data_IF_562182107095
#
_entry.id   IF_562182107095
#
_cell.length_a   1.000
_cell.length_b   1.000
_cell.length_c   1.000
_cell.angle_alpha   90.00
_cell.angle_beta   90.00
_cell.angle_gamma   90.00
#
_symmetry.space_group_name_H-M   'P 1'
#
loop_
_entity.id
_entity.type
_entity.pdbx_description
1 polymer ?
#
# COMPACT_ATOMS: atom_id res chain seq x y z
N UNK A 1 -24.12 -12.47 -34.89
CA UNK A 1 -24.49 -13.92 -34.37
C UNK A 1 -23.33 -14.48 -33.63
N UNK A 2 -23.67 -14.66 -32.38
CA UNK A 2 -22.19 -14.78 -31.45
C UNK A 2 -22.12 -16.57 -31.53
N UNK A 3 -21.20 -16.68 -32.32
CA UNK A 3 -20.33 -18.59 -32.00
C UNK A 3 -20.20 -19.03 -30.97
N UNK A 4 -21.09 -19.01 -30.56
CA UNK A 4 -21.81 -20.83 -29.01
C UNK A 4 -20.02 -21.58 -29.24
N UNK A 5 -19.10 -21.79 -28.62
CA UNK A 5 -18.85 -23.03 -28.27
C UNK A 5 -19.32 -24.11 -29.00
N UNK A 6 -18.50 -24.66 -30.02
CA UNK A 6 -18.84 -26.10 -30.60
C UNK A 6 -19.27 -27.27 -29.87
N UNK A 7 -20.21 -28.13 -29.40
CA UNK A 7 -20.23 -28.98 -28.56
C UNK A 7 -18.94 -30.19 -28.74
N UNK A 8 -18.64 -30.71 -27.64
CA UNK A 8 -17.43 -31.78 -28.08
C UNK A 8 -18.70 -33.14 -27.79
N UNK A 9 -18.89 -33.37 -28.96
CA UNK A 9 -19.49 -35.08 -29.16
C UNK A 9 -21.00 -35.08 -29.68
N UNK A 10 -21.39 -35.77 -29.81
CA UNK A 10 -22.81 -35.87 -30.71
C UNK A 10 -23.93 -35.30 -29.99
N UNK A 11 -23.76 -35.41 -29.04
CA UNK A 11 -24.92 -34.64 -28.13
C UNK A 11 -24.26 -33.41 -26.95
N UNK A 12 -25.19 -32.16 -26.65
CA UNK A 12 -25.00 -31.30 -25.98
C UNK A 12 -25.04 -31.83 -24.73
N UNK A 13 -23.94 -31.65 -24.09
CA UNK A 13 -24.05 -31.37 -22.05
C UNK A 13 -25.22 -31.31 -21.71
N UNK A 14 -26.03 -32.47 -21.12
CA UNK A 14 -27.09 -31.96 -20.18
C UNK A 14 -26.87 -30.54 -19.08
N UNK A 15 -27.35 -30.13 -18.40
CA UNK A 15 -27.20 -28.98 -17.10
C UNK A 15 -26.77 -29.90 -16.13
N UNK A 16 -27.22 -30.70 -15.89
CA UNK A 16 -26.40 -32.02 -14.89
C UNK A 16 -25.08 -32.50 -15.27
N UNK A 17 -25.18 -32.65 -16.05
CA UNK A 17 -23.71 -33.06 -16.33
C UNK A 17 -22.16 -31.85 -16.65
N UNK A 18 -22.92 -30.70 -17.27
CA UNK A 18 -22.08 -29.41 -17.06
C UNK A 18 -21.85 -29.53 -15.47
N UNK A 19 -22.66 -29.24 -14.64
CA UNK A 19 -22.43 -28.94 -13.49
C UNK A 19 -21.51 -30.29 -11.94
N UNK A 20 -21.66 -31.12 -12.72
CA UNK A 20 -21.03 -32.40 -12.39
C UNK A 20 -19.88 -32.00 -12.52
N UNK A 21 -18.81 -31.64 -13.95
CA UNK A 21 -17.67 -31.69 -14.52
C UNK A 21 -17.38 -30.40 -13.86
N UNK A 22 -17.64 -29.26 -13.84
CA UNK A 22 -17.72 -28.03 -13.03
C UNK A 22 -16.97 -28.41 -11.71
N UNK A 23 -18.22 -29.07 -10.92
CA UNK A 23 -18.12 -29.64 -9.24
C UNK A 23 -16.37 -30.25 -8.99
N UNK A 24 -16.37 -31.56 -9.74
CA UNK A 24 -15.29 -32.49 -10.12
C UNK A 24 -14.05 -31.24 -10.70
N UNK A 25 -14.09 -30.50 -11.75
CA UNK A 25 -13.05 -29.03 -11.98
C UNK A 25 -12.26 -28.36 -10.49
N UNK A 26 -13.43 -28.18 -9.95
CA UNK A 26 -13.67 -27.00 -8.72
C UNK A 26 -12.99 -28.17 -7.25
N UNK A 27 -12.93 -28.94 -7.20
CA UNK A 27 -13.22 -30.08 -6.12
C UNK A 27 -11.66 -29.87 -5.43
N UNK A 28 -10.99 -28.93 -5.98
CA UNK A 28 -9.52 -28.63 -5.88
C UNK A 28 -9.67 -28.06 -3.49
N UNK A 29 -8.63 -28.23 -3.22
CA UNK A 29 -8.63 -27.66 -1.71
C UNK A 29 -9.06 -25.89 -1.89
N UNK A 30 -9.08 -25.32 -1.40
CA UNK A 30 -8.96 -23.51 -1.44
C UNK A 30 -8.01 -23.24 -1.41
N UNK A 31 -7.30 -22.87 -2.33
CA UNK A 31 -6.44 -22.57 -2.38
C UNK A 31 -5.60 -21.07 -1.72
N UNK A 32 -5.60 -21.09 0.00
CA UNK A 32 -5.61 -19.75 0.52
C UNK A 32 -4.43 -19.28 0.03
N UNK A 33 -4.68 -18.35 -0.62
CA UNK A 33 -3.08 -17.63 -0.88
C UNK A 33 -3.17 -16.36 -0.01
N UNK A 34 -2.05 -16.87 0.93
CA UNK A 34 -1.64 -15.53 1.67
C UNK A 34 -1.62 -13.79 1.11
N UNK A 35 -2.46 -13.23 1.01
CA UNK A 35 -2.08 -11.78 0.50
C UNK A 35 -2.09 -11.14 1.41
N UNK A 36 -1.31 -10.40 1.64
CA UNK A 36 -0.96 -8.92 2.57
C UNK A 36 -1.89 -8.41 2.50
N UNK A 37 -2.40 -8.02 3.92
CA UNK A 37 -3.95 -7.53 3.68
C UNK A 37 -3.77 -6.00 2.94
N UNK A 38 -4.78 -5.65 2.13
CA UNK A 38 -4.42 -4.39 1.36
C UNK A 38 -5.02 -3.22 2.38
N UNK A 39 -3.56 -2.46 2.00
CA UNK A 39 -3.91 -1.58 2.61
C UNK A 39 -5.25 -0.56 2.51
N UNK A 40 -5.88 -0.02 3.57
CA UNK A 40 -7.20 -0.02 3.53
C UNK A 40 -6.88 1.64 3.48
N UNK A 41 -6.21 2.28 3.66
CA UNK A 41 -6.46 3.48 3.64
C UNK A 41 -6.08 4.73 2.08
N UNK A 42 -7.16 5.19 2.22
CA UNK A 42 -7.07 5.98 1.08
C UNK A 42 -5.69 6.42 0.77
N UNK A 43 -5.38 7.19 -0.58
CA UNK A 43 -4.13 8.19 -1.22
C UNK A 43 -3.65 8.86 -0.34
N UNK A 44 -5.15 10.22 0.58
CA UNK A 44 -5.12 11.16 1.06
C UNK A 44 -4.80 11.35 2.38
N UNK A 45 -4.99 9.47 2.79
CA UNK A 45 -4.72 9.37 4.31
C UNK A 45 -3.73 8.89 4.33
N UNK A 46 -2.85 8.50 3.60
CA UNK A 46 -1.44 7.98 3.67
C UNK A 46 -0.53 8.64 2.96
N UNK A 47 -1.09 9.59 2.66
CA UNK A 47 -0.19 10.93 2.59
C UNK A 47 0.23 11.57 3.77
N UNK A 48 -1.53 11.88 4.84
CA UNK A 48 -1.16 12.70 6.02
C UNK A 48 -0.30 12.27 6.97
N UNK A 49 -0.80 10.33 6.96
CA UNK A 49 -0.44 9.30 7.79
C UNK A 49 1.37 10.11 8.08
N UNK A 50 1.96 9.79 6.41
CA UNK A 50 3.36 9.65 5.83
C UNK A 50 3.90 11.07 6.11
N UNK A 51 2.93 12.25 6.16
CA UNK A 51 3.87 13.41 6.73
C UNK A 51 3.87 13.59 8.42
N UNK A 52 2.79 12.94 8.92
CA UNK A 52 3.17 12.88 10.22
C UNK A 52 3.85 12.17 11.36
N UNK A 53 4.03 10.85 10.54
CA UNK A 53 5.46 10.13 10.86
C UNK A 53 6.76 10.62 10.28
N UNK A 54 7.00 11.78 9.48
CA UNK A 54 7.82 12.47 8.96
C UNK A 54 8.48 13.65 10.19
N UNK A 55 7.32 14.43 10.27
CA UNK A 55 7.41 15.25 11.45
C UNK A 55 7.75 14.97 12.80
N UNK A 56 6.88 13.71 13.23
CA UNK A 56 7.61 13.11 14.60
C UNK A 56 8.90 12.87 14.35
N UNK A 57 9.38 11.94 13.29
CA UNK A 57 10.77 11.71 13.36
C UNK A 57 11.84 12.92 13.35
N UNK A 58 11.46 14.03 12.82
CA UNK A 58 12.18 15.23 12.55
C UNK A 58 12.28 15.55 14.12
N UNK A 59 11.00 15.70 15.18
CA UNK A 59 11.07 16.78 16.17
C UNK A 59 12.21 15.36 17.14
N UNK A 60 12.26 14.18 16.95
CA UNK A 60 13.07 12.82 17.47
C UNK A 60 14.13 13.64 17.28
N UNK A 61 14.53 13.72 16.17
CA UNK A 61 16.41 14.12 15.44
C UNK A 61 16.34 15.08 16.09
N UNK A 62 15.48 16.31 16.28
CA UNK A 62 15.76 17.44 16.68
C UNK A 62 16.83 17.48 18.46
N UNK A 63 15.50 16.60 18.99
CA UNK A 63 15.77 16.42 20.59
C UNK A 63 17.39 15.83 20.55
N UNK A 64 17.88 14.66 19.94
CA UNK A 64 18.74 13.74 19.48
C UNK A 64 20.41 15.07 19.37
N UNK A 65 19.57 15.80 18.52
CA UNK A 65 20.64 17.04 18.19
C UNK A 65 21.09 18.06 19.52
N UNK A 66 20.12 17.92 19.94
CA UNK A 66 20.13 19.37 21.28
C UNK A 66 20.91 18.22 22.32
N UNK A 67 20.87 16.92 22.78
CA UNK A 67 21.54 16.07 23.51
C UNK A 67 22.83 15.68 23.22
N UNK A 68 23.54 16.62 21.47
CA UNK A 68 24.78 15.99 21.27
C UNK A 68 25.74 16.96 22.27
N UNK A 69 27.19 16.12 22.67
CA UNK A 69 28.15 17.11 22.98
C UNK A 69 28.87 18.32 22.37
N UNK A 70 28.78 19.25 22.37
CA UNK A 70 29.49 20.62 21.51
C UNK A 70 30.33 20.00 20.50
N UNK A 71 31.24 19.08 20.98
CA UNK A 71 32.27 19.03 20.40
C UNK A 71 32.17 17.65 19.45
N UNK A 72 31.00 17.24 19.06
CA UNK A 72 30.49 16.39 18.30
C UNK A 72 29.33 17.24 17.23
N UNK A 73 28.60 17.98 17.22
CA UNK A 73 28.03 18.77 16.29
C UNK A 73 28.69 19.37 15.36
N UNK A 74 29.96 19.46 14.85
CA UNK A 74 30.90 19.80 13.93
C UNK A 74 31.07 18.11 13.13
N UNK A 75 30.51 16.90 13.35
CA UNK A 75 30.90 15.71 13.10
C UNK A 75 29.57 15.53 11.60
N UNK A 76 30.10 14.12 11.08
CA UNK A 76 28.97 13.72 9.91
C UNK A 76 27.43 13.91 10.63
N UNK A 77 27.32 13.10 11.52
CA UNK A 77 26.21 12.50 11.96
C UNK A 77 25.35 14.31 12.76
N UNK A 78 26.04 15.09 13.10
CA UNK A 78 25.68 16.44 13.98
C UNK A 78 25.08 16.94 12.44
N UNK A 79 26.06 16.76 11.41
CA UNK A 79 25.26 17.83 10.38
C UNK A 79 24.26 16.96 9.39
N UNK A 80 24.11 15.93 9.67
CA UNK A 80 23.31 14.88 8.94
C UNK A 80 21.73 14.85 9.87
N UNK A 81 21.93 15.39 11.39
CA UNK A 81 20.73 15.55 11.86
C UNK A 81 20.34 17.24 11.80
N UNK A 82 21.13 18.17 11.59
CA UNK A 82 20.35 19.63 10.98
C UNK A 82 20.30 19.85 9.78
N UNK A 83 20.79 18.64 8.99
CA UNK A 83 20.05 18.90 7.25
C UNK A 83 18.91 17.94 7.82
N UNK A 84 18.00 17.19 8.68
CA UNK A 84 17.17 16.72 8.50
C UNK A 84 16.05 17.41 9.46
N UNK A 85 16.60 18.43 10.41
CA UNK A 85 15.67 19.52 10.97
C UNK A 85 15.56 20.77 10.45
N UNK A 86 16.37 20.99 9.23
CA UNK A 86 16.17 22.26 8.56
C UNK A 86 14.97 21.75 7.74
N UNK A 87 14.63 21.05 7.26
CA UNK A 87 13.45 20.59 5.97
C UNK A 87 12.46 21.17 6.83
N UNK A 88 11.47 22.00 5.72
CA UNK A 88 10.43 22.37 5.79
C UNK A 88 9.27 21.72 5.65
N UNK A 89 8.89 20.41 6.52
CA UNK A 89 7.96 19.80 6.91
C UNK A 89 6.67 20.14 6.42
N UNK A 90 6.75 21.49 7.66
CA UNK A 90 5.15 22.29 7.38
C UNK A 90 4.60 22.58 6.39
N UNK A 91 5.52 22.83 4.96
CA UNK A 91 5.06 23.45 3.61
C UNK A 91 4.68 21.75 3.13
N UNK A 92 5.15 20.86 3.29
CA UNK A 92 4.59 19.79 2.90
C UNK A 92 3.16 19.56 3.39
N UNK A 93 3.03 19.09 4.56
CA UNK A 93 2.08 19.26 5.56
C UNK A 93 0.57 19.94 5.14
N UNK A 94 1.07 21.51 4.49
CA UNK A 94 0.12 22.43 4.15
C UNK A 94 -0.59 21.98 2.68
N UNK A 95 -0.04 20.62 2.00
CA UNK A 95 -0.50 20.30 0.72
C UNK A 95 -1.74 19.09 1.03
N UNK A 96 -3.07 19.94 0.63
CA UNK A 96 -3.43 19.03 -0.15
C UNK A 96 -3.76 18.19 -0.87
N UNK A 97 -3.50 16.74 -0.96
CA UNK A 97 -3.59 15.80 -1.85
C UNK A 97 -5.07 15.47 -2.60
N UNK A 98 -4.52 15.59 -4.01
CA UNK A 98 -5.88 15.28 -4.83
C UNK A 98 -6.74 14.16 -4.46
N UNK A 99 -8.23 14.16 -4.10
CA UNK A 99 -9.02 13.32 -4.02
C UNK A 99 -8.62 12.54 -4.97
N UNK A 100 -8.39 11.03 -5.48
CA UNK A 100 -8.61 9.98 -6.37
C UNK A 100 -9.83 9.57 -7.11
N UNK A 101 -9.61 9.44 -8.10
CA UNK A 101 -10.82 9.38 -9.02
C UNK A 101 -11.39 8.15 -8.72
N UNK A 102 -12.02 7.92 -7.60
CA UNK A 102 -12.13 6.75 -6.89
C UNK A 102 -12.47 6.18 -5.84
N UNK A 103 -13.75 6.41 -5.49
CA UNK A 103 -14.04 5.61 -3.64
C UNK A 103 -13.58 6.06 -2.25
N UNK A 104 -14.29 7.39 -2.12
CA UNK A 104 -14.72 7.34 -1.12
C UNK A 104 -16.11 6.83 -0.46
#
# INVERSE_FOLDING_TARGET
MTNGRKPWGDHALTGAERQALYRARHAAAPMVRYRRPADRRSRPQRWRDAVAELIALQAEYAAWFEALPEATRDSATGAALEAIIELDLDDIAAITPPRGFGRD
#
